data_IF_375492377815
#
_entry.id   IF_375492377815
#
_cell.length_a   1.000
_cell.length_b   1.000
_cell.length_c   1.000
_cell.angle_alpha   90.00
_cell.angle_beta   90.00
_cell.angle_gamma   90.00
#
_symmetry.space_group_name_H-M   'P 1'
#
loop_
_entity.id
_entity.type
_entity.pdbx_description
1 polymer ?
#
# COMPACT_ATOMS: atom_id res chain seq x y z
N UNK A 1 -67.08 23.16 -18.58
CA UNK A 1 -65.37 22.91 -17.07
C UNK A 1 -64.62 21.39 -17.63
N UNK A 2 -65.62 20.64 -18.56
CA UNK A 2 -64.57 19.37 -18.80
C UNK A 2 -63.49 19.93 -19.78
N UNK A 3 -63.38 20.44 -20.97
CA UNK A 3 -62.37 21.11 -21.24
C UNK A 3 -60.95 21.58 -21.09
N UNK A 4 -61.51 22.34 -19.98
CA UNK A 4 -60.02 22.45 -18.95
C UNK A 4 -58.74 21.89 -18.62
N UNK A 5 -60.19 20.41 -18.47
CA UNK A 5 -59.38 19.40 -17.69
C UNK A 5 -58.41 18.64 -18.50
N UNK A 6 -58.65 18.58 -19.81
CA UNK A 6 -57.95 17.77 -20.75
C UNK A 6 -57.07 18.66 -21.28
N UNK A 7 -56.91 19.89 -21.18
CA UNK A 7 -55.45 20.48 -22.28
C UNK A 7 -54.74 20.90 -20.89
N UNK A 8 -55.33 20.51 -19.62
CA UNK A 8 -53.49 21.03 -18.42
C UNK A 8 -52.98 19.02 -18.42
N UNK A 9 -53.60 17.81 -18.53
CA UNK A 9 -53.42 16.95 -18.29
C UNK A 9 -52.17 16.37 -18.99
N UNK A 10 -52.04 17.11 -20.56
CA UNK A 10 -50.72 16.64 -21.12
C UNK A 10 -49.18 17.50 -20.88
N UNK A 11 -49.63 18.72 -20.68
CA UNK A 11 -48.59 19.55 -19.81
C UNK A 11 -47.73 19.38 -18.78
N UNK A 12 -49.14 19.01 -17.54
CA UNK A 12 -48.62 18.14 -16.53
C UNK A 12 -47.72 16.87 -16.75
N UNK A 13 -48.45 16.13 -17.43
CA UNK A 13 -47.66 14.92 -17.95
C UNK A 13 -46.33 15.36 -18.20
N UNK A 14 -46.07 16.52 -19.35
CA UNK A 14 -44.54 16.65 -19.90
C UNK A 14 -44.01 17.12 -18.43
N UNK A 15 -44.36 17.80 -17.92
CA UNK A 15 -43.74 18.56 -16.83
C UNK A 15 -43.14 17.87 -15.60
N UNK A 16 -43.64 16.80 -15.49
CA UNK A 16 -43.33 15.31 -15.01
C UNK A 16 -42.04 15.06 -15.50
N UNK A 17 -42.27 14.32 -16.36
CA UNK A 17 -41.32 13.71 -17.32
C UNK A 17 -40.02 15.06 -17.37
N UNK A 18 -39.90 15.87 -17.48
CA UNK A 18 -38.99 16.77 -17.15
C UNK A 18 -38.43 16.74 -15.53
N UNK A 19 -39.55 16.73 -14.97
CA UNK A 19 -38.86 16.52 -13.37
C UNK A 19 -38.02 15.34 -13.37
N UNK A 20 -38.21 13.96 -13.59
CA UNK A 20 -38.24 12.74 -13.52
C UNK A 20 -36.56 12.67 -14.12
N UNK A 21 -36.50 13.47 -15.46
CA UNK A 21 -35.47 13.43 -16.03
C UNK A 21 -34.19 13.76 -15.16
N UNK A 22 -35.04 15.27 -14.79
CA UNK A 22 -33.96 16.14 -13.98
C UNK A 22 -33.05 15.60 -12.70
N UNK A 23 -34.49 14.52 -12.51
CA UNK A 23 -34.03 14.19 -10.65
C UNK A 23 -32.96 13.38 -11.46
N UNK A 24 -33.36 12.21 -11.86
CA UNK A 24 -32.39 11.01 -12.64
C UNK A 24 -30.92 11.96 -13.01
N UNK A 25 -30.83 12.92 -13.27
CA UNK A 25 -29.50 13.37 -13.90
C UNK A 25 -28.65 14.02 -12.82
N UNK A 26 -29.41 14.80 -12.06
CA UNK A 26 -28.53 15.26 -10.42
C UNK A 26 -28.30 14.11 -9.91
N UNK A 27 -28.93 12.89 -9.71
CA UNK A 27 -29.26 11.24 -9.20
C UNK A 27 -27.88 11.08 -9.29
N UNK A 28 -27.52 10.84 -11.09
CA UNK A 28 -26.39 10.35 -11.87
C UNK A 28 -25.07 11.08 -11.26
N UNK A 29 -25.41 12.54 -11.29
CA UNK A 29 -24.29 13.28 -11.34
C UNK A 29 -23.44 13.06 -9.35
N UNK A 30 -24.46 12.96 -8.75
CA UNK A 30 -24.06 12.87 -7.48
C UNK A 30 -23.87 11.66 -7.32
N UNK A 31 -23.91 10.27 -7.80
CA UNK A 31 -23.60 8.91 -7.82
C UNK A 31 -22.26 9.08 -8.41
N UNK A 32 -21.97 9.19 -9.67
CA UNK A 32 -20.46 10.02 -10.57
C UNK A 32 -19.74 10.97 -9.14
N UNK A 33 -20.18 11.52 -8.48
CA UNK A 33 -19.25 12.36 -7.97
C UNK A 33 -18.51 11.69 -6.30
N UNK A 34 -19.71 11.38 -5.83
CA UNK A 34 -19.48 9.60 -5.15
C UNK A 34 -18.24 8.61 -5.56
N UNK A 35 -18.56 8.15 -7.04
CA UNK A 35 -17.41 7.30 -6.74
C UNK A 35 -16.37 8.52 -7.40
N UNK A 36 -15.83 8.98 -7.91
CA UNK A 36 -15.02 9.60 -8.12
C UNK A 36 -14.37 10.54 -7.30
N UNK A 37 -14.96 10.65 -6.01
CA UNK A 37 -14.46 11.04 -4.53
C UNK A 37 -12.96 10.35 -4.05
N UNK A 38 -11.92 11.15 -4.16
CA UNK A 38 -10.72 10.12 -3.38
C UNK A 38 -11.00 9.62 -1.78
N UNK A 39 -12.01 8.76 -1.15
CA UNK A 39 -11.80 8.81 0.18
C UNK A 39 -10.69 8.64 0.84
N UNK A 40 -9.95 7.28 0.01
CA UNK A 40 -8.80 7.10 0.65
C UNK A 40 -7.91 7.71 0.66
N UNK A 41 -7.15 8.97 -0.12
CA UNK A 41 -6.74 9.79 -0.09
C UNK A 41 -6.78 10.74 1.49
N UNK A 42 -7.81 11.08 1.92
CA UNK A 42 -8.20 11.92 2.76
C UNK A 42 -7.96 11.05 3.87
N UNK A 43 -8.59 9.57 4.57
CA UNK A 43 -8.58 9.08 5.63
C UNK A 43 -7.09 8.88 5.85
N UNK A 44 -6.07 8.71 4.39
CA UNK A 44 -4.33 8.78 5.15
C UNK A 44 -4.05 9.66 5.18
N UNK A 45 -4.36 11.69 4.89
CA UNK A 45 -3.65 12.49 5.24
C UNK A 45 -4.37 12.70 6.37
N UNK A 46 -5.10 12.49 7.35
CA UNK A 46 -6.00 12.55 8.28
C UNK A 46 -5.10 11.83 9.54
N UNK A 47 -5.31 10.44 8.77
CA UNK A 47 -4.16 9.36 9.74
C UNK A 47 -2.87 10.08 10.26
N UNK A 48 -2.34 10.39 9.11
CA UNK A 48 -1.05 10.85 9.16
C UNK A 48 -0.70 11.75 10.23
N UNK A 49 -1.51 12.90 9.79
CA UNK A 49 -1.37 14.27 10.80
C UNK A 49 -2.37 14.01 12.53
N UNK A 50 -2.75 12.43 12.42
CA UNK A 50 -3.17 12.22 14.09
C UNK A 50 -1.88 11.56 14.52
N UNK A 51 -0.98 10.74 13.82
CA UNK A 51 0.37 10.08 14.17
C UNK A 51 1.42 11.67 14.21
N UNK A 52 1.06 13.26 13.77
CA UNK A 52 1.89 14.10 14.15
C UNK A 52 2.88 14.20 12.86
N UNK A 53 3.02 13.28 12.19
CA UNK A 53 3.57 13.28 10.88
C UNK A 53 3.22 14.73 9.61
N UNK A 54 3.84 15.71 10.45
CA UNK A 54 3.61 17.28 9.90
C UNK A 54 4.86 17.89 9.54
N UNK A 55 4.72 18.83 8.60
CA UNK A 55 5.91 19.56 8.26
C UNK A 55 5.75 20.91 9.73
N UNK A 56 7.05 21.76 9.55
CA UNK A 56 6.46 22.99 10.20
C UNK A 56 5.79 23.74 9.81
N UNK A 57 5.02 23.57 8.97
CA UNK A 57 3.85 24.86 8.61
C UNK A 57 1.99 24.06 9.63
N UNK A 58 2.49 22.75 10.31
CA UNK A 58 1.51 21.48 10.46
C UNK A 58 1.09 20.66 9.23
N UNK A 59 1.27 21.11 8.36
CA UNK A 59 0.86 20.28 7.18
C UNK A 59 1.21 18.80 7.09
N UNK A 60 0.18 18.02 6.92
CA UNK A 60 0.78 16.49 6.74
C UNK A 60 1.19 15.98 5.22
N UNK A 61 1.83 15.02 4.75
CA UNK A 61 1.91 14.54 3.35
C UNK A 61 0.80 13.93 3.18
N UNK A 62 0.87 14.36 1.31
CA UNK A 62 -0.49 14.40 0.50
C UNK A 62 -0.22 13.29 -0.15
N UNK A 63 -1.18 11.63 0.25
CA UNK A 63 -1.14 10.36 -0.95
C UNK A 63 -1.56 11.04 -2.26
N UNK A 64 -0.38 10.95 -3.02
CA UNK A 64 -0.58 10.91 -4.54
C UNK A 64 -1.13 9.88 -5.14
N UNK A 65 -0.64 8.42 -4.93
CA UNK A 65 -1.13 7.37 -6.08
C UNK A 65 -0.54 6.13 -4.74
N UNK A 66 -1.34 5.10 -4.78
CA UNK A 66 -0.98 3.62 -4.60
C UNK A 66 -1.36 2.97 -6.05
N UNK A 67 0.18 2.05 -6.07
CA UNK A 67 -0.25 0.91 -7.23
C UNK A 67 0.88 -0.18 -6.65
N UNK A 68 0.43 -1.26 -7.04
CA UNK A 68 1.34 -2.60 -6.68
C UNK A 68 2.79 -2.32 -7.58
N UNK A 69 3.81 -2.64 -6.97
CA UNK A 69 4.68 -3.28 -7.21
C UNK A 69 4.97 -4.05 -8.59
N UNK A 70 6.00 -3.83 -9.46
CA UNK A 70 5.99 -4.58 -10.76
C UNK A 70 6.59 -6.00 -10.47
N UNK A 71 7.56 -5.72 -10.15
CA UNK A 71 8.46 -7.13 -9.48
C UNK A 71 8.02 -7.67 -8.41
N UNK A 72 7.31 -7.46 -7.36
CA UNK A 72 6.32 -8.45 -6.58
C UNK A 72 4.90 -7.51 -6.19
N UNK A 73 4.33 -8.04 -7.01
CA UNK A 73 3.00 -8.16 -6.63
C UNK A 73 1.95 -7.92 -5.22
N UNK A 74 2.78 -8.57 -4.59
CA UNK A 74 2.59 -8.45 -2.53
C UNK A 74 2.78 -7.22 -2.27
N UNK A 75 3.77 -6.59 -2.97
CA UNK A 75 4.39 -5.10 -2.16
C UNK A 75 3.01 -4.24 -3.11
N UNK A 76 2.61 -2.95 -2.03
CA UNK A 76 2.33 -2.31 -2.47
C UNK A 76 2.91 -0.95 -2.10
N UNK A 77 3.20 0.22 -3.29
CA UNK A 77 3.74 1.23 -2.95
C UNK A 77 3.38 2.35 -2.98
N UNK A 78 2.69 2.93 -2.26
CA UNK A 78 2.12 4.31 -1.76
C UNK A 78 3.60 5.86 -2.31
N UNK A 79 3.15 6.32 -3.03
CA UNK A 79 3.68 7.34 -3.37
C UNK A 79 3.06 8.87 -2.38
N UNK A 80 3.89 9.67 -1.94
CA UNK A 80 3.40 10.91 -1.22
C UNK A 80 4.26 11.69 -1.25
N UNK A 81 3.22 12.91 -1.48
CA UNK A 81 4.03 14.62 -1.30
C UNK A 81 4.79 14.71 -0.40
N UNK A 82 5.78 14.68 -0.15
CA UNK A 82 6.40 14.90 1.08
C UNK A 82 6.59 16.26 1.83
N UNK A 83 6.03 17.60 0.91
CA UNK A 83 5.98 18.67 2.39
C UNK A 83 7.09 18.77 2.83
N UNK A 84 8.35 18.71 2.78
CA UNK A 84 9.76 18.92 3.06
C UNK A 84 9.84 18.29 4.54
N UNK A 85 9.12 17.13 4.85
CA UNK A 85 9.49 15.93 6.17
C UNK A 85 10.86 15.46 5.51
N UNK A 86 11.64 15.15 6.51
CA UNK A 86 12.94 14.76 6.29
C UNK A 86 12.86 13.17 6.49
N UNK A 87 13.15 11.99 5.39
CA UNK A 87 13.24 10.57 5.15
C UNK A 87 13.04 10.04 7.25
N UNK A 88 14.11 10.66 8.02
CA UNK A 88 14.57 10.25 8.54
C UNK A 88 12.96 10.44 9.84
N UNK A 89 12.17 11.22 9.49
CA UNK A 89 11.27 11.31 10.78
C UNK A 89 10.05 10.49 9.51
N UNK A 90 10.19 10.36 8.81
CA UNK A 90 8.93 9.12 8.23
C UNK A 90 9.83 7.47 8.96
N UNK A 91 11.11 7.52 8.83
CA UNK A 91 11.33 6.38 9.95
C UNK A 91 11.16 6.10 11.29
N UNK A 92 11.54 7.42 12.05
CA UNK A 92 11.47 7.68 13.72
C UNK A 92 9.56 6.84 13.92
N UNK A 93 9.03 7.13 13.03
CA UNK A 93 7.18 6.87 12.82
C UNK A 93 7.01 6.46 12.11
N UNK A 94 7.56 5.14 11.47
CA UNK A 94 7.24 4.11 11.07
C UNK A 94 6.03 3.23 11.79
N UNK A 95 6.48 2.40 12.51
CA UNK A 95 5.31 1.43 13.33
C UNK A 95 4.03 2.74 14.00
N UNK A 96 4.25 4.18 14.06
CA UNK A 96 2.87 4.26 14.15
C UNK A 96 1.96 4.61 12.71
N UNK A 97 2.88 5.04 11.57
CA UNK A 97 2.36 4.87 10.13
C UNK A 97 1.81 3.36 9.63
N UNK A 98 2.09 2.22 10.66
CA UNK A 98 2.25 0.87 10.24
C UNK A 98 0.66 0.36 10.79
N UNK A 99 0.30 1.10 12.11
CA UNK A 99 -0.76 1.03 12.82
C UNK A 99 -2.04 2.09 12.48
N UNK A 100 -1.40 3.23 11.82
CA UNK A 100 -2.62 4.06 11.16
C UNK A 100 -3.59 4.00 9.67
N UNK A 101 -2.33 2.93 9.40
CA UNK A 101 -2.68 2.74 7.82
C UNK A 101 -2.96 1.38 7.60
N UNK A 102 -2.50 0.46 8.68
CA UNK A 102 -3.02 -0.96 8.90
C UNK A 102 -2.16 -1.47 7.60
N UNK A 103 -0.73 -1.94 7.52
CA UNK A 103 0.32 -1.92 6.48
C UNK A 103 1.54 -2.31 7.91
N UNK A 104 2.37 -3.16 6.79
CA UNK A 104 3.68 -2.99 7.07
C UNK A 104 4.63 -2.35 6.31
N UNK A 105 5.51 -1.80 6.39
CA UNK A 105 6.27 -0.94 5.89
C UNK A 105 7.69 -2.03 5.76
N UNK A 106 7.93 -2.31 4.53
CA UNK A 106 9.13 -3.33 3.82
C UNK A 106 10.27 -2.05 3.94
N UNK A 107 10.02 -0.41 3.24
CA UNK A 107 10.91 -0.30 2.79
C UNK A 107 10.95 1.41 2.53
N UNK A 108 11.11 2.46 2.83
CA UNK A 108 11.29 3.59 2.57
C UNK A 108 12.08 4.18 1.64
N UNK A 109 11.94 5.04 0.71
CA UNK A 109 12.39 5.57 -0.32
C UNK A 109 12.21 6.91 -0.62
N UNK A 110 13.33 7.33 -1.02
CA UNK A 110 12.86 9.34 -2.03
C UNK A 110 12.62 8.90 -3.24
N UNK A 111 11.45 9.19 -3.87
CA UNK A 111 11.54 9.30 -5.22
C UNK A 111 12.66 10.21 -5.88
N UNK A 112 12.40 10.15 -7.37
CA UNK A 112 13.87 10.87 -8.09
C UNK A 112 13.40 12.23 -7.83
N UNK A 113 14.35 13.15 -7.50
CA UNK A 113 13.68 14.33 -6.94
C UNK A 113 13.27 14.66 -5.51
N UNK A 114 13.70 13.74 -4.75
CA UNK A 114 13.34 13.95 -3.34
C UNK A 114 11.81 14.30 -2.66
N UNK A 115 11.32 14.97 -3.85
CA UNK A 115 9.94 15.85 -3.42
C UNK A 115 8.46 14.98 -3.22
N UNK A 116 8.84 13.51 -3.53
CA UNK A 116 8.06 12.33 -2.76
C UNK A 116 8.37 11.43 -2.26
N UNK A 117 8.01 10.72 -1.24
CA UNK A 117 8.56 9.85 0.00
C UNK A 117 7.83 8.34 -1.39
N UNK A 118 8.23 7.48 -1.10
CA UNK A 118 7.88 6.02 -1.66
C UNK A 118 7.76 5.00 -0.55
N UNK A 119 6.37 4.77 0.14
CA UNK A 119 6.44 4.04 1.24
C UNK A 119 5.87 2.37 0.36
N UNK A 120 7.02 1.79 0.34
CA UNK A 120 6.93 0.41 0.03
C UNK A 120 6.09 -0.23 1.39
N UNK A 121 5.13 -1.21 0.86
CA UNK A 121 4.16 -1.80 2.05
C UNK A 121 3.48 -3.54 1.87
N UNK A 122 3.47 -4.19 2.33
CA UNK A 122 2.37 -5.11 2.18
C UNK A 122 1.33 -4.92 3.16
N UNK A 123 0.31 -5.58 3.01
CA UNK A 123 -0.86 -5.65 3.76
C UNK A 123 -0.61 -6.35 5.48
N UNK A 124 -0.90 -5.80 6.54
CA UNK A 124 -1.10 -6.30 7.70
C UNK A 124 -1.41 -7.63 8.03
N UNK A 125 -2.27 -8.07 7.15
CA UNK A 125 -2.97 -9.51 7.28
C UNK A 125 -2.05 -10.00 6.26
N UNK A 126 -1.24 -10.15 5.36
CA UNK A 126 -0.30 -10.68 4.68
C UNK A 126 1.40 -11.33 5.45
N UNK A 127 0.99 -11.88 6.76
CA UNK A 127 1.76 -12.36 7.40
C UNK A 127 2.91 -13.63 6.46
N UNK A 128 4.53 -13.16 6.91
CA UNK A 128 5.62 -14.46 6.69
C UNK A 128 4.80 -15.76 7.42
N UNK A 129 4.90 -16.74 6.49
CA UNK A 129 5.12 -18.02 7.22
C UNK A 129 5.93 -18.23 8.13
N UNK A 130 5.25 -18.56 9.80
CA UNK A 130 5.84 -19.05 11.08
C UNK A 130 6.94 -20.14 10.77
N UNK A 131 7.19 -20.85 9.64
CA UNK A 131 7.76 -22.18 9.01
C UNK A 131 7.82 -21.85 7.84
N UNK A 132 9.04 -21.71 7.22
CA UNK A 132 9.45 -21.50 5.94
C UNK A 132 9.60 -23.32 5.54
N UNK A 133 8.69 -23.97 4.52
CA UNK A 133 9.03 -25.45 3.69
C UNK A 133 10.28 -25.44 3.04
N UNK A 134 10.95 -25.95 2.87
CA UNK A 134 11.70 -25.94 1.85
C UNK A 134 11.20 -26.14 0.26
N UNK A 135 11.79 -25.99 -0.63
CA UNK A 135 11.44 -25.84 -2.20
C UNK A 135 12.02 -25.87 -3.10
N UNK A 136 12.36 -26.92 -4.11
CA UNK A 136 13.24 -27.15 -5.34
C UNK A 136 13.45 -25.54 -5.86
N UNK A 137 12.45 -24.67 -5.61
CA UNK A 137 13.01 -23.28 -6.28
C UNK A 137 13.85 -22.76 -5.57
N UNK A 138 14.36 -22.71 -4.16
CA UNK A 138 15.69 -22.48 -3.80
C UNK A 138 17.17 -22.56 -4.09
N UNK A 139 16.94 -23.95 -4.83
CA UNK A 139 18.03 -24.13 -5.35
C UNK A 139 18.80 -23.30 -6.47
N UNK A 140 19.41 -22.17 -6.24
CA UNK A 140 19.94 -21.51 -7.42
C UNK A 140 20.88 -22.43 -8.23
N UNK A 141 20.63 -22.07 -9.80
CA UNK A 141 21.41 -22.38 -10.91
C UNK A 141 22.73 -21.60 -10.62
N UNK A 142 22.92 -20.84 -9.80
CA UNK A 142 24.10 -20.14 -9.70
C UNK A 142 24.65 -20.94 -8.44
N UNK A 143 25.85 -21.35 -8.85
CA UNK A 143 27.25 -21.70 -7.98
C UNK A 143 27.14 -20.51 -6.87
N UNK A 144 27.46 -21.24 -5.49
CA UNK A 144 27.49 -20.28 -4.13
C UNK A 144 26.54 -19.41 -4.12
N UNK A 145 25.39 -19.58 -4.49
CA UNK A 145 24.57 -18.75 -3.76
C UNK A 145 23.77 -19.55 -2.99
N UNK A 146 23.39 -19.05 -1.52
CA UNK A 146 22.71 -19.63 -0.74
C UNK A 146 21.30 -18.76 -0.21
N UNK A 147 20.06 -19.65 -0.25
CA UNK A 147 18.91 -19.18 0.48
C UNK A 147 18.83 -19.26 1.23
N UNK A 148 18.50 -18.22 2.58
CA UNK A 148 18.72 -18.17 3.75
C UNK A 148 17.21 -18.05 4.63
N UNK A 149 16.42 -17.74 3.41
CA UNK A 149 14.74 -17.45 4.08
C UNK A 149 14.27 -16.67 3.01
N UNK A 150 12.88 -16.33 3.60
CA UNK A 150 12.09 -15.42 2.72
C UNK A 150 11.70 -14.06 3.34
N UNK A 151 11.60 -13.27 2.81
CA UNK A 151 11.36 -11.90 3.35
C UNK A 151 9.91 -11.63 2.09
N UNK A 152 9.34 -10.24 2.53
CA UNK A 152 8.39 -9.53 2.01
C UNK A 152 8.43 -9.08 0.51
N UNK A 153 9.69 -9.08 0.38
CA UNK A 153 10.30 -8.83 -0.92
C UNK A 153 10.78 -9.84 -1.72
N UNK A 154 10.94 -11.16 -1.71
CA UNK A 154 11.07 -12.73 -2.06
C UNK A 154 12.29 -12.47 -1.21
N UNK A 155 12.58 -14.15 -1.78
CA UNK A 155 13.88 -14.56 -1.45
C UNK A 155 15.54 -14.05 -0.83
N UNK A 156 15.63 -13.83 0.27
CA UNK A 156 16.96 -13.76 1.13
C UNK A 156 18.07 -14.31 0.47
N UNK A 157 19.26 -13.93 -0.37
CA UNK A 157 19.74 -14.76 -0.53
C UNK A 157 21.46 -14.45 -0.13
N UNK A 158 22.31 -15.01 -0.06
CA UNK A 158 23.99 -15.00 -0.09
C UNK A 158 24.36 -15.38 -1.01
N UNK A 159 25.63 -14.45 -1.93
CA UNK A 159 26.64 -15.13 -2.66
C UNK A 159 27.76 -15.62 -2.11
N UNK A 160 28.02 -16.49 -1.57
CA UNK A 160 29.55 -16.82 -0.82
C UNK A 160 30.84 -16.63 -2.03
N UNK A 161 30.90 -16.23 -2.93
CA UNK A 161 31.96 -15.82 -3.95
C UNK A 161 32.09 -14.41 -3.57
N UNK A 162 31.37 -13.57 -3.22
CA UNK A 162 31.78 -12.62 -2.56
C UNK A 162 32.21 -12.56 -1.11
N UNK A 163 30.87 -13.13 -0.36
CA UNK A 163 31.66 -13.22 1.15
C UNK A 163 31.90 -14.34 1.71
N UNK A 164 33.02 -14.67 1.57
CA UNK A 164 33.65 -16.60 1.95
C UNK A 164 33.59 -16.75 3.29
N UNK A 165 33.44 -15.73 4.01
CA UNK A 165 32.97 -16.05 5.78
C UNK A 165 31.74 -15.54 6.26
N UNK A 166 30.97 -16.81 6.80
CA UNK A 166 29.19 -16.57 7.50
C UNK A 166 29.41 -16.87 9.15
N UNK A 167 29.40 -15.88 10.07
CA UNK A 167 29.29 -16.47 11.15
C UNK A 167 27.58 -17.31 11.58
N UNK A 168 27.66 -17.88 11.85
CA UNK A 168 26.05 -18.08 12.64
C UNK A 168 26.11 -18.25 14.10
N UNK A 169 25.57 -17.11 14.45
CA UNK A 169 24.96 -17.11 15.82
C UNK A 169 23.91 -17.58 16.21
N UNK A 170 23.71 -18.20 17.88
CA UNK A 170 22.35 -17.91 18.33
C UNK A 170 22.39 -18.55 19.85
N UNK A 171 21.25 -18.67 20.51
CA UNK A 171 20.68 -19.58 21.56
C UNK A 171 20.96 -20.78 21.39
N UNK A 172 21.07 -21.68 22.40
CA UNK A 172 20.84 -23.49 22.03
C UNK A 172 19.36 -23.79 21.61
N UNK A 173 19.08 -24.39 20.72
CA UNK A 173 17.37 -24.93 20.25
C UNK A 173 17.00 -23.46 19.50
N UNK A 174 17.58 -22.81 18.66
CA UNK A 174 17.44 -21.48 17.67
C UNK A 174 17.38 -21.98 16.45
N UNK A 175 17.72 -23.44 16.30
CA UNK A 175 17.29 -23.77 14.82
C UNK A 175 19.34 -23.81 13.92
N UNK A 176 20.25 -23.15 14.64
CA UNK A 176 21.30 -23.08 14.17
C UNK A 176 21.80 -24.62 13.14
N UNK A 177 21.73 -25.61 13.56
CA UNK A 177 22.22 -26.80 13.55
C UNK A 177 21.48 -27.54 12.37
N UNK A 178 20.11 -26.80 12.55
CA UNK A 178 19.19 -27.09 11.44
C UNK A 178 19.26 -26.39 9.90
N UNK A 179 19.45 -25.14 10.46
CA UNK A 179 19.89 -23.67 9.27
C UNK A 179 21.38 -24.71 8.09
N UNK A 180 22.12 -24.37 9.52
CA UNK A 180 23.36 -25.20 8.56
C UNK A 180 23.47 -26.95 7.84
N UNK A 181 22.66 -27.21 7.93
CA UNK A 181 22.20 -28.74 7.39
C UNK A 181 21.65 -28.44 5.70
N UNK A 182 20.55 -27.45 6.02
CA UNK A 182 20.21 -26.93 4.84
C UNK A 182 21.01 -26.07 3.78
N UNK A 183 21.87 -25.45 4.51
CA UNK A 183 22.91 -24.99 3.01
C UNK A 183 23.66 -25.40 3.09
N UNK A 184 23.90 -27.10 3.70
CA UNK A 184 25.37 -28.19 2.92
C UNK A 184 24.35 -28.47 1.76
N UNK A 185 23.24 -29.05 2.32
CA UNK A 185 22.52 -30.22 0.57
C UNK A 185 22.28 -29.26 -0.24
#
# INVERSE_FOLDING_TARGET
QVKHIELISPILKAAMEHAVTAYLFVGGLALLTLLLYPFGRRAAKDQLQCIGLINHAGMPPDLLRKRRDKDNPRVTIWEFRNQSIPLQEWEKKCLAIETALGITIVKLAYAKGRSRVLVYSVSADDDLPEVLKWRDSYLSPKSFVLVLGESYTGPVTVNLAHIPHILLGGSTGSGKSILLKLLLM
#
